data_IF_332036119340
#
_entry.id   IF_332036119340
#
_cell.length_a   1.000
_cell.length_b   1.000
_cell.length_c   1.000
_cell.angle_alpha   90.00
_cell.angle_beta   90.00
_cell.angle_gamma   90.00
#
_symmetry.space_group_name_H-M   'P 1'
#
loop_
_entity.id
_entity.type
_entity.pdbx_description
1 polymer ?
#
# COMPACT_ATOMS: atom_id res chain seq x y z
N UNK A 1 6.02 -8.47 -12.08
CA UNK A 1 5.60 -6.97 -11.41
C UNK A 1 6.41 -6.31 -11.31
N UNK A 2 6.30 -4.93 -12.19
CA UNK A 2 8.05 -3.85 -11.93
C UNK A 2 7.29 -3.35 -10.51
N UNK A 3 8.22 -2.78 -9.88
CA UNK A 3 7.97 -2.10 -8.75
C UNK A 3 7.60 -0.90 -8.51
N UNK A 4 7.85 -0.11 -10.02
CA UNK A 4 6.79 1.06 -9.85
C UNK A 4 5.56 0.76 -10.36
N UNK A 5 4.74 0.08 -10.67
CA UNK A 5 3.96 -0.57 -10.87
C UNK A 5 2.79 -0.74 -9.83
N UNK A 6 3.86 -1.13 -8.61
CA UNK A 6 3.07 -1.31 -7.40
C UNK A 6 2.99 -0.28 -6.32
N UNK A 7 3.89 0.61 -6.72
CA UNK A 7 4.08 2.16 -5.84
C UNK A 7 2.77 2.72 -6.58
N UNK A 8 2.41 3.04 -7.52
CA UNK A 8 1.29 3.46 -8.36
C UNK A 8 0.09 3.19 -7.78
N UNK A 9 -0.26 1.67 -8.06
CA UNK A 9 -1.11 1.15 -6.97
C UNK A 9 -1.72 1.29 -5.80
N UNK A 10 -0.23 1.35 -5.23
CA UNK A 10 -0.47 1.50 -3.83
C UNK A 10 -0.83 3.33 -3.22
N UNK A 11 0.07 3.98 -3.66
CA UNK A 11 -0.30 5.42 -3.82
C UNK A 11 -1.90 5.82 -4.15
N UNK A 12 -2.39 4.96 -5.06
CA UNK A 12 -4.06 5.25 -5.18
C UNK A 12 -4.70 4.71 -4.18
N UNK A 13 -4.38 3.35 -4.31
CA UNK A 13 -5.48 2.70 -2.63
C UNK A 13 -5.27 3.63 -1.69
N UNK A 14 -3.74 4.20 -1.27
CA UNK A 14 -3.84 4.82 -0.16
C UNK A 14 -4.17 6.30 -0.07
N UNK A 15 -4.75 7.35 -0.79
CA UNK A 15 -5.41 8.38 -1.49
C UNK A 15 -6.83 7.84 -1.36
N UNK A 16 -7.32 7.04 -1.63
CA UNK A 16 -9.02 6.44 -2.10
C UNK A 16 -9.23 6.12 -0.54
N UNK A 17 -8.55 5.46 0.13
CA UNK A 17 -8.79 4.87 1.90
C UNK A 17 -8.66 5.97 2.92
N UNK A 18 -7.93 7.70 2.34
CA UNK A 18 -7.97 8.76 3.03
C UNK A 18 -9.23 9.25 2.76
N UNK A 19 -9.58 9.60 1.69
CA UNK A 19 -10.47 10.51 0.86
C UNK A 19 -11.69 9.94 1.22
N UNK A 20 -12.13 8.60 1.46
CA UNK A 20 -13.42 7.78 1.70
C UNK A 20 -13.57 7.27 2.91
N UNK A 21 -14.24 7.49 4.03
CA UNK A 21 -14.09 7.10 5.27
C UNK A 21 -14.61 5.76 5.49
N UNK A 22 -15.43 5.05 4.68
CA UNK A 22 -16.52 3.96 4.84
C UNK A 22 -15.00 2.92 4.38
N UNK A 23 -13.79 3.45 3.47
CA UNK A 23 -12.99 2.90 3.08
C UNK A 23 -11.14 2.69 4.07
N UNK A 24 -11.56 3.71 5.40
CA UNK A 24 -10.59 3.16 6.11
C UNK A 24 -9.91 2.03 6.52
N UNK A 25 -11.03 1.00 6.23
CA UNK A 25 -10.70 -0.73 6.47
C UNK A 25 -9.43 -0.87 5.91
N UNK A 26 -9.08 -0.31 4.28
CA UNK A 26 -7.80 -0.49 3.92
C UNK A 26 -7.09 -0.17 3.93
N UNK A 27 -6.88 0.87 5.34
CA UNK A 27 -5.46 1.69 6.00
C UNK A 27 -4.85 0.15 6.11
N UNK A 28 -5.57 -0.94 6.64
CA UNK A 28 -5.29 -1.46 7.93
C UNK A 28 -4.26 -2.72 6.56
N UNK A 29 -4.81 -3.20 5.57
CA UNK A 29 -4.39 -4.00 4.55
C UNK A 29 -3.21 -3.33 3.62
N UNK A 30 -3.53 -1.99 3.29
CA UNK A 30 -2.02 -1.52 2.89
C UNK A 30 -1.10 -1.33 3.79
N UNK A 31 -1.37 -0.82 5.31
CA UNK A 31 -0.50 -0.82 5.72
C UNK A 31 0.75 -2.52 6.58
N UNK A 32 -0.22 -3.43 6.21
CA UNK A 32 0.55 -4.46 5.72
C UNK A 32 1.10 -5.29 4.48
N UNK A 33 0.93 -4.64 3.29
CA UNK A 33 1.13 -5.05 2.02
C UNK A 33 2.63 -3.84 2.27
N UNK A 34 2.61 -2.64 2.73
CA UNK A 34 3.94 -1.69 2.66
C UNK A 34 4.92 -2.32 3.74
N UNK A 35 4.49 -3.02 4.54
CA UNK A 35 5.53 -3.81 5.69
C UNK A 35 5.66 -4.77 5.25
N UNK A 36 5.08 -5.75 4.11
CA UNK A 36 5.71 -6.81 3.42
C UNK A 36 6.79 -6.10 2.56
N UNK A 37 6.46 -5.03 1.80
CA UNK A 37 7.33 -4.52 1.33
C UNK A 37 9.04 -3.88 1.67
N UNK A 38 8.56 -3.48 2.97
CA UNK A 38 9.93 -2.63 3.32
C UNK A 38 10.76 -4.06 4.30
N UNK A 39 10.00 -5.07 4.54
CA UNK A 39 10.81 -6.32 4.95
C UNK A 39 11.85 -7.12 3.61
N UNK A 40 11.10 -6.93 2.55
CA UNK A 40 11.54 -7.65 1.18
C UNK A 40 12.90 -6.69 1.03
N UNK A 41 12.93 -5.62 0.92
CA UNK A 41 13.60 -4.09 0.92
C UNK A 41 14.67 -4.70 1.58
N UNK A 42 14.51 -4.68 2.94
CA UNK A 42 15.49 -5.09 4.29
C UNK A 42 16.57 -6.20 3.56
N UNK A 43 15.63 -7.40 3.35
CA UNK A 43 16.27 -8.69 2.68
C UNK A 43 17.13 -8.42 1.44
N UNK A 44 16.80 -7.52 0.37
CA UNK A 44 17.54 -7.94 -0.77
C UNK A 44 19.08 -6.73 -0.38
#
# INVERSE_FOLDING_TARGET
MTLGRFLMFFVVGLVLAFSVPQLSWLLWVLGASALLVVVQLLRS
#
